data_IF_782259063761
#
_entry.id   IF_782259063761
#
_cell.length_a   1.000
_cell.length_b   1.000
_cell.length_c   1.000
_cell.angle_alpha   90.00
_cell.angle_beta   90.00
_cell.angle_gamma   90.00
#
_symmetry.space_group_name_H-M   'P 1'
#
loop_
_entity.id
_entity.type
_entity.pdbx_description
1 polymer ?
#
# COMPACT_ATOMS: atom_id res chain seq x y z
N UNK A 1 3.42 -2.50 -4.17
CA UNK A 1 4.50 -1.64 -3.96
C UNK A 1 5.26 -0.95 -3.23
N UNK A 2 5.85 -0.86 -3.22
CA UNK A 2 6.70 0.50 -2.28
C UNK A 2 7.37 1.76 -3.08
N UNK A 3 7.05 2.86 -1.93
CA UNK A 3 7.57 3.74 -2.24
C UNK A 3 8.66 4.30 -3.10
N UNK A 4 9.98 3.48 -3.19
CA UNK A 4 11.06 3.56 -3.95
C UNK A 4 10.66 2.87 -5.38
N UNK A 5 9.83 1.25 -5.86
CA UNK A 5 9.70 1.39 -7.04
C UNK A 5 8.49 1.01 -7.11
N UNK A 6 7.62 2.03 -7.61
CA UNK A 6 6.44 2.37 -8.07
C UNK A 6 6.01 2.23 -9.42
N UNK A 7 5.55 0.82 -9.78
CA UNK A 7 5.20 0.45 -11.04
C UNK A 7 4.21 1.20 -11.78
N UNK A 8 3.46 2.24 -10.95
CA UNK A 8 2.94 3.24 -11.27
C UNK A 8 3.41 4.34 -11.89
N UNK A 9 3.08 5.29 -12.68
CA UNK A 9 3.75 6.45 -12.58
C UNK A 9 2.99 7.66 -11.49
N UNK A 10 3.91 8.47 -11.28
CA UNK A 10 3.86 9.31 -10.26
C UNK A 10 2.38 10.06 -10.08
N UNK A 11 2.24 10.71 -11.03
CA UNK A 11 0.64 10.55 -11.02
C UNK A 11 -0.48 9.96 -10.52
N UNK A 12 -0.22 8.53 -11.17
CA UNK A 12 -1.37 7.24 -10.86
C UNK A 12 -1.48 7.26 -9.28
N UNK A 13 0.12 6.70 -9.04
CA UNK A 13 0.14 6.32 -7.99
C UNK A 13 -0.45 7.56 -6.57
N UNK A 14 -0.16 8.83 -6.47
CA UNK A 14 -0.63 10.07 -6.20
C UNK A 14 -2.44 9.92 -6.08
N UNK A 15 -2.73 9.64 -7.05
CA UNK A 15 -4.28 9.26 -6.89
C UNK A 15 -4.94 8.61 -6.35
N UNK A 16 -3.98 7.30 -6.32
CA UNK A 16 -4.07 5.89 -5.30
C UNK A 16 -3.96 5.89 -4.41
N UNK A 17 -2.88 6.85 -3.44
CA UNK A 17 -2.97 7.04 -1.94
C UNK A 17 -3.92 8.11 -2.04
N UNK A 18 -4.63 8.78 -2.32
CA UNK A 18 -5.90 9.71 -2.07
C UNK A 18 -7.29 9.54 -2.14
N UNK A 19 -7.16 7.71 -2.95
CA UNK A 19 -8.68 7.14 -3.07
C UNK A 19 -8.08 6.60 -1.63
N UNK A 20 -6.90 5.54 -1.15
CA UNK A 20 -7.12 5.39 0.57
C UNK A 20 -7.26 6.53 1.34
N UNK A 21 -6.44 7.54 1.22
CA UNK A 21 -6.50 8.60 1.75
C UNK A 21 -8.00 9.16 2.30
N UNK A 22 -8.68 9.05 1.42
CA UNK A 22 -10.32 9.34 1.76
C UNK A 22 -10.87 7.98 2.41
N UNK A 23 -10.63 7.22 2.58
CA UNK A 23 -11.47 5.97 3.13
C UNK A 23 -10.75 5.82 4.60
N UNK A 24 -9.17 6.30 4.26
CA UNK A 24 -8.57 6.43 6.09
C UNK A 24 -9.66 7.67 6.94
N UNK A 25 -9.43 9.08 6.32
CA UNK A 25 -10.24 10.09 7.00
C UNK A 25 -11.88 9.52 7.20
N UNK A 26 -12.50 8.76 6.45
CA UNK A 26 -13.79 8.08 6.83
C UNK A 26 -13.79 7.35 8.27
N UNK A 27 -12.95 6.79 7.52
CA UNK A 27 -12.96 5.07 9.01
C UNK A 27 -12.01 6.24 9.88
N UNK A 28 -11.31 7.19 10.46
CA UNK A 28 -11.00 7.76 11.26
C UNK A 28 -12.10 8.95 11.83
N UNK A 29 -12.63 9.23 11.75
CA UNK A 29 -13.70 10.39 11.88
C UNK A 29 -15.18 9.22 12.22
N UNK A 30 -14.96 8.17 11.68
CA UNK A 30 -16.12 7.40 12.35
C UNK A 30 -15.85 6.96 13.86
N UNK A 31 -14.15 6.63 14.07
CA UNK A 31 -13.96 5.94 15.19
C UNK A 31 -14.01 7.18 15.96
N UNK A 32 -13.52 8.52 15.49
CA UNK A 32 -13.18 9.51 16.85
C UNK A 32 -14.48 10.18 16.80
N UNK A 33 -15.65 9.88 16.27
CA UNK A 33 -17.52 10.51 16.19
C UNK A 33 -17.88 9.10 17.55
N UNK A 34 -17.10 8.15 17.89
CA UNK A 34 -17.86 6.71 18.35
C UNK A 34 -17.03 6.47 19.57
N UNK A 35 -15.59 6.82 20.13
CA UNK A 35 -14.63 7.17 20.95
C UNK A 35 -14.74 5.99 22.29
N UNK A 36 -16.33 6.29 22.95
CA UNK A 36 -16.84 5.94 23.79
C UNK A 36 -17.57 4.72 23.69
N UNK A 37 -18.06 4.36 22.93
CA UNK A 37 -17.92 3.00 21.87
C UNK A 37 -17.49 1.98 21.30
N UNK A 38 -16.09 2.28 21.33
CA UNK A 38 -15.20 1.45 20.93
C UNK A 38 -14.50 0.65 21.67
N UNK A 39 -14.69 -0.42 21.57
CA UNK A 39 -14.22 -1.66 22.58
C UNK A 39 -12.75 -1.84 21.91
N UNK A 40 -12.26 -0.84 22.88
CA UNK A 40 -10.39 -0.21 22.97
C UNK A 40 -9.11 -1.55 22.47
N UNK A 41 -9.85 -2.90 23.19
CA UNK A 41 -9.17 -4.05 23.57
C UNK A 41 -8.95 -4.65 21.85
N UNK A 42 -10.12 -5.12 21.56
CA UNK A 42 -10.62 -5.18 20.20
C UNK A 42 -9.96 -4.65 18.82
N UNK A 43 -9.97 -3.66 19.21
CA UNK A 43 -9.50 -2.02 18.15
C UNK A 43 -8.16 -2.16 18.38
N UNK A 44 -7.37 -2.25 19.33
CA UNK A 44 -5.74 -2.46 19.26
C UNK A 44 -5.21 -4.20 18.87
N UNK A 45 -6.04 -4.69 19.66
CA UNK A 45 -5.34 -6.32 19.08
C UNK A 45 -5.45 -6.43 17.48
N UNK A 46 -6.74 -6.05 16.69
CA UNK A 46 -7.41 -5.63 15.51
C UNK A 46 -6.11 -4.50 14.05
N UNK A 47 -5.53 -3.73 15.17
CA UNK A 47 -4.80 -3.06 14.64
C UNK A 47 -3.35 -3.57 14.70
N UNK A 48 -2.49 -4.04 15.86
CA UNK A 48 -1.25 -4.54 15.65
C UNK A 48 -1.32 -5.89 15.69
N UNK A 49 -2.30 -7.10 15.36
CA UNK A 49 -1.62 -8.57 14.82
C UNK A 49 -1.72 -8.98 12.94
N UNK A 50 -2.35 -7.63 12.42
CA UNK A 50 -1.40 -7.32 11.26
C UNK A 50 -0.37 -6.91 10.75
N UNK A 51 0.63 -6.35 11.64
CA UNK A 51 2.03 -6.12 11.67
C UNK A 51 2.96 -7.48 12.28
N UNK A 52 1.95 -7.43 13.72
CA UNK A 52 2.55 -8.40 14.51
C UNK A 52 3.14 -9.66 13.70
N UNK A 53 2.07 -10.47 13.09
CA UNK A 53 2.24 -11.36 11.75
C UNK A 53 2.33 -11.20 10.53
N UNK A 54 2.20 -10.05 10.02
CA UNK A 54 3.04 -10.13 8.42
C UNK A 54 4.07 -9.35 8.39
N UNK A 55 4.26 -8.28 8.86
CA UNK A 55 5.31 -7.28 8.69
C UNK A 55 6.36 -8.14 9.66
N UNK A 56 6.60 -7.62 10.84
CA UNK A 56 7.71 -7.70 11.97
C UNK A 56 8.30 -8.98 11.85
N UNK A 57 8.00 -10.47 11.61
CA UNK A 57 8.90 -11.02 11.12
C UNK A 57 9.89 -11.23 10.01
N UNK A 58 9.49 -10.30 8.71
CA UNK A 58 10.10 -10.15 7.84
C UNK A 58 11.11 -8.96 8.04
N UNK A 59 10.82 -8.11 8.65
CA UNK A 59 11.78 -7.04 8.65
C UNK A 59 12.79 -7.26 9.76
N UNK A 60 12.41 -8.13 11.09
CA UNK A 60 13.81 -8.92 11.99
C UNK A 60 14.14 -9.74 11.14
N UNK A 61 14.12 -11.01 9.83
CA UNK A 61 14.94 -11.50 9.45
C UNK A 61 15.45 -10.71 8.64
N UNK A 62 15.14 -9.55 7.98
CA UNK A 62 15.73 -8.69 6.89
C UNK A 62 16.67 -7.84 8.05
N UNK A 63 16.59 -7.73 9.05
CA UNK A 63 17.82 -6.52 9.51
C UNK A 63 18.96 -7.57 10.16
N UNK A 64 18.53 -8.84 10.68
CA UNK A 64 19.71 -9.68 10.53
C UNK A 64 20.16 -10.39 9.66
N UNK A 65 19.84 -10.74 8.00
CA UNK A 65 20.35 -11.00 6.94
C UNK A 65 21.46 -10.41 6.98
N UNK A 66 22.42 -11.04 6.67
CA UNK A 66 24.12 -10.20 6.31
C UNK A 66 24.01 -9.68 4.48
N UNK A 67 22.97 -10.56 3.82
CA UNK A 67 23.33 -9.95 2.24
C UNK A 67 21.83 -9.17 1.69
N UNK A 68 20.85 -9.35 3.17
CA UNK A 68 19.43 -8.97 2.58
C UNK A 68 18.39 -9.39 1.85
N UNK A 69 18.86 -10.69 2.12
CA UNK A 69 17.98 -11.87 1.27
C UNK A 69 17.48 -12.52 2.00
N UNK A 70 15.94 -12.80 1.95
CA UNK A 70 14.96 -13.66 3.14
C UNK A 70 14.17 -14.40 2.73
N UNK A 71 13.80 -15.38 3.21
CA UNK A 71 12.54 -16.34 2.78
C UNK A 71 11.66 -15.76 2.25
N UNK A 72 11.35 -16.29 1.30
CA UNK A 72 9.85 -15.42 0.16
C UNK A 72 8.20 -15.71 1.15
N UNK A 73 8.57 -17.22 2.07
CA UNK A 73 7.80 -16.78 3.28
C UNK A 73 7.42 -15.31 4.00
N UNK A 74 8.28 -14.93 4.78
CA UNK A 74 8.36 -13.39 4.83
C UNK A 74 7.20 -12.15 3.66
N UNK A 75 7.03 -12.61 2.53
CA UNK A 75 6.56 -11.82 1.50
C UNK A 75 5.18 -12.54 1.63
N UNK A 76 5.12 -13.51 1.68
CA UNK A 76 3.60 -14.08 1.80
C UNK A 76 2.87 -13.70 2.93
N UNK A 77 3.65 -13.63 4.16
CA UNK A 77 2.94 -13.28 5.27
C UNK A 77 2.42 -11.95 5.35
N UNK A 78 3.63 -10.81 4.51
CA UNK A 78 3.23 -9.50 5.07
C UNK A 78 1.86 -9.67 3.81
N UNK A 79 1.79 -9.87 2.54
CA UNK A 79 0.93 -9.58 1.97
C UNK A 79 -0.49 -10.54 1.99
N UNK A 80 -0.66 -11.37 2.70
CA UNK A 80 -1.71 -11.83 2.97
C UNK A 80 -2.14 -11.03 4.74
N UNK A 81 -1.34 -10.61 5.63
CA UNK A 81 -2.08 -9.67 6.36
C UNK A 81 -1.91 -8.32 5.94
N UNK A 82 -1.82 -7.76 4.99
CA UNK A 82 -1.47 -6.71 4.06
C UNK A 82 -3.16 -6.02 3.33
N UNK A 83 -3.62 -7.67 2.92
CA UNK A 83 -4.74 -8.08 1.75
C UNK A 83 -6.07 -7.11 2.24
N UNK A 84 -6.89 -6.38 1.67
CA UNK A 84 -8.21 -6.18 2.26
C UNK A 84 -8.92 -7.31 1.68
N UNK A 85 -8.35 -8.35 0.96
CA UNK A 85 -9.51 -9.47 0.93
C UNK A 85 -9.23 -10.22 2.25
N UNK A 86 -8.44 -10.50 2.65
CA UNK A 86 -8.30 -11.42 3.89
C UNK A 86 -8.66 -10.68 5.50
N UNK A 87 -8.23 -8.91 5.11
CA UNK A 87 -8.91 -8.49 6.10
C UNK A 87 -10.72 -8.27 6.31
N UNK A 88 -11.38 -8.26 5.01
CA UNK A 88 -12.17 -7.85 4.86
C UNK A 88 -12.81 -9.17 5.02
N UNK A 89 -12.58 -10.69 4.66
CA UNK A 89 -12.92 -11.76 5.85
C UNK A 89 -12.88 -11.64 7.04
N UNK A 90 -11.79 -11.39 7.57
CA UNK A 90 -12.09 -11.25 8.96
C UNK A 90 -12.95 -10.40 9.49
N UNK A 91 -13.20 -9.14 9.20
CA UNK A 91 -14.15 -8.18 9.48
C UNK A 91 -15.71 -9.00 9.53
N UNK A 92 -15.75 -9.70 8.13
CA UNK A 92 -17.20 -10.17 7.69
C UNK A 92 -17.16 -11.12 8.90
N UNK A 93 -16.54 -12.15 8.83
CA UNK A 93 -16.18 -13.57 10.29
C UNK A 93 -16.53 -12.70 11.26
N UNK A 94 -15.78 -11.50 12.23
CA UNK A 94 -15.78 -10.75 12.96
C UNK A 94 -17.59 -10.63 13.67
N UNK A 95 -17.87 -9.75 12.39
CA UNK A 95 -19.75 -9.60 12.32
C UNK A 95 -20.56 -10.59 12.90
N UNK A 96 -20.10 -11.60 11.64
CA UNK A 96 -21.61 -13.07 11.82
C UNK A 96 -20.95 -13.53 13.39
N UNK A 97 -20.02 -13.78 13.72
CA UNK A 97 -20.06 -14.40 15.07
C UNK A 97 -20.00 -13.29 16.40
N UNK A 98 -19.74 -11.82 16.34
CA UNK A 98 -20.09 -11.03 17.70
C UNK A 98 -20.46 -9.55 17.48
N UNK A 99 -20.93 -9.85 16.11
CA UNK A 99 -21.97 -8.71 15.81
C UNK A 99 -20.82 -7.42 14.96
N UNK A 100 -21.77 -6.58 14.62
CA UNK A 100 -20.93 -5.28 13.98
C UNK A 100 -20.32 -4.68 15.43
N UNK A 101 -19.31 -4.09 15.55
CA UNK A 101 -18.72 -2.60 16.29
C UNK A 101 -17.90 -1.76 15.65
N UNK A 102 -17.58 -0.43 16.20
CA UNK A 102 -16.56 0.39 16.33
C UNK A 102 -15.22 0.24 15.97
N UNK A 103 -14.58 -0.78 16.90
CA UNK A 103 -13.82 -1.70 17.30
C UNK A 103 -12.86 -2.07 15.18
N UNK A 104 -14.16 -2.29 14.75
CA UNK A 104 -13.95 -3.35 13.43
C UNK A 104 -12.99 -2.09 12.53
N UNK A 105 -13.73 -0.59 13.10
CA UNK A 105 -12.62 0.70 12.42
C UNK A 105 -11.05 0.49 12.14
N UNK A 106 -10.40 -0.06 13.38
CA UNK A 106 -9.23 -0.10 12.91
C UNK A 106 -8.70 -1.27 11.89
N UNK A 107 -9.24 -2.06 11.36
CA UNK A 107 -8.78 -2.60 10.09
C UNK A 107 -8.39 -1.78 8.84
N UNK A 108 -9.51 -1.00 8.68
CA UNK A 108 -9.43 -0.05 7.39
C UNK A 108 -8.44 1.32 7.66
N UNK A 109 -8.28 1.31 9.16
CA UNK A 109 -7.24 2.87 10.03
C UNK A 109 -5.78 2.06 9.51
N UNK A 110 -6.03 0.53 9.65
CA UNK A 110 -4.02 0.31 9.63
C UNK A 110 -3.72 0.50 8.11
N UNK A 111 -4.84 -0.58 7.52
CA UNK A 111 -4.90 -0.86 6.16
C UNK A 111 -4.39 0.52 5.29
N UNK A 112 -5.56 1.29 5.00
CA UNK A 112 -5.46 2.64 4.45
C UNK A 112 -4.73 3.82 4.94
N UNK A 113 -4.17 3.97 6.85
CA UNK A 113 -2.81 3.91 6.92
C UNK A 113 -1.29 3.92 5.93
N UNK A 114 -1.48 2.58 6.00
CA UNK A 114 -0.17 1.90 5.40
C UNK A 114 -0.30 2.68 3.94
N UNK A 115 -1.33 2.46 2.96
CA UNK A 115 -1.39 3.03 1.71
C UNK A 115 -1.25 4.53 1.47
N UNK A 116 -1.77 5.26 2.18
CA UNK A 116 -2.47 6.26 1.82
C UNK A 116 -0.82 7.52 2.63
N UNK A 117 -0.40 6.98 4.08
CA UNK A 117 0.60 7.94 4.29
C UNK A 117 2.19 7.70 3.74
N UNK A 118 2.27 6.33 3.96
CA UNK A 118 3.31 5.54 3.64
C UNK A 118 3.66 4.66 2.52
N UNK A 119 2.68 4.81 1.78
CA UNK A 119 2.60 4.62 0.63
C UNK A 119 2.89 2.86 0.12
N UNK A 120 2.63 2.43 1.08
CA UNK A 120 3.14 0.37 1.56
C UNK A 120 1.94 -0.12 0.28
N UNK A 121 2.22 -0.82 0.18
CA UNK A 121 0.91 -1.84 -0.65
C UNK A 121 1.58 -3.23 -0.64
N UNK A 122 1.23 -3.99 -1.71
CA UNK A 122 1.31 -5.57 -1.38
C UNK A 122 3.05 -5.84 -1.98
N UNK A 123 3.99 -6.16 -0.83
CA UNK A 123 5.22 -6.41 -1.63
C UNK A 123 5.45 -7.86 -2.60
N UNK A 124 5.88 -6.57 -3.96
CA UNK A 124 6.62 -7.63 -5.01
C UNK A 124 7.27 -8.41 -4.57
N UNK A 125 7.31 -10.10 -4.76
CA UNK A 125 8.52 -10.67 -4.62
C UNK A 125 9.77 -11.00 -5.52
N UNK A 126 9.55 -10.03 -6.50
CA UNK A 126 11.01 -9.78 -6.93
C UNK A 126 11.88 -8.90 -6.90
N UNK A 127 11.40 -8.29 -5.53
CA UNK A 127 12.12 -6.85 -5.16
C UNK A 127 12.48 -7.54 -3.57
N UNK A 128 13.10 -6.32 -2.76
CA UNK A 128 14.04 -6.56 -1.57
C UNK A 128 12.52 -6.54 -0.35
N UNK A 129 12.46 -7.21 0.94
CA UNK A 129 11.77 -7.14 1.48
C UNK A 129 11.44 -5.48 1.91
N UNK A 130 12.67 -4.79 2.44
CA UNK A 130 12.52 -3.41 2.77
C UNK A 130 12.50 -2.67 1.73
N UNK A 131 12.03 -1.44 1.21
CA UNK A 131 12.43 -0.51 0.11
C UNK A 131 13.46 0.13 -0.14
N UNK A 132 14.18 -0.84 -1.26
CA UNK A 132 15.26 0.00 -1.63
C UNK A 132 15.45 -0.03 -3.74
N UNK A 133 15.51 0.79 -3.65
CA UNK A 133 16.01 1.26 -5.25
C UNK A 133 16.40 -0.05 -6.05
N UNK A 134 15.91 -0.11 -7.01
CA UNK A 134 16.32 -1.58 -7.65
C UNK A 134 16.85 -0.99 -9.12
N UNK A 135 17.97 -1.29 -9.32
CA UNK A 135 18.51 -0.81 -10.34
C UNK A 135 17.97 -0.86 -12.23
N UNK A 136 17.02 -2.09 -12.51
CA UNK A 136 16.40 -2.30 -13.73
C UNK A 136 14.83 -1.02 -13.19
N UNK A 137 14.43 -0.97 -12.55
CA UNK A 137 13.13 0.20 -12.06
C UNK A 137 14.02 1.47 -12.27
N UNK A 138 14.88 1.86 -11.70
CA UNK A 138 15.63 3.23 -12.17
C UNK A 138 15.90 3.29 -13.36
N UNK A 139 16.23 2.39 -14.15
CA UNK A 139 16.71 2.37 -15.68
C UNK A 139 15.83 2.65 -16.71
N UNK A 140 14.65 1.51 -16.10
CA UNK A 140 13.27 1.73 -16.99
C UNK A 140 12.46 3.21 -16.17
N UNK A 141 12.59 3.93 -15.44
CA UNK A 141 11.69 5.44 -15.34
C UNK A 141 12.83 6.24 -15.71
N UNK A 142 13.95 6.12 -16.21
CA UNK A 142 14.71 7.20 -16.72
C UNK A 142 14.03 7.53 -18.73
N UNK A 143 14.14 5.90 -19.09
CA UNK A 143 14.30 5.83 -20.06
C UNK A 143 12.44 6.43 -20.75
N UNK A 144 11.48 6.04 -19.76
CA UNK A 144 10.54 6.15 -19.47
C UNK A 144 9.80 7.81 -19.70
N UNK A 145 10.48 8.40 -19.09
CA UNK A 145 10.75 10.04 -18.45
C UNK A 145 10.68 10.69 -19.36
N UNK A 146 12.11 10.16 -20.35
CA UNK A 146 13.08 10.72 -21.21
C UNK A 146 12.01 10.58 -22.78
N UNK A 147 11.22 9.79 -23.05
CA UNK A 147 10.29 9.25 -24.24
C UNK A 147 9.32 9.89 -23.87
N UNK A 148 8.29 10.34 -22.91
CA UNK A 148 7.32 11.10 -22.50
C UNK A 148 7.50 12.50 -22.61
N UNK A 149 8.97 12.89 -22.72
CA UNK A 149 8.83 14.28 -22.99
C UNK A 149 9.46 15.00 -24.29
N UNK A 150 9.36 13.96 -25.30
CA UNK A 150 9.65 13.46 -26.56
C UNK A 150 8.59 14.76 -26.97
N UNK A 151 8.35 15.93 -27.78
CA UNK A 151 6.92 16.17 -28.61
C UNK A 151 6.39 15.44 -29.31
N UNK A 152 4.72 15.09 -29.37
CA UNK A 152 4.54 14.24 -30.29
C UNK A 152 4.56 14.30 -31.73
N UNK A 153 4.57 13.53 -32.65
CA UNK A 153 4.81 13.58 -34.28
C UNK A 153 3.71 15.05 -34.62
N UNK A 154 2.53 15.14 -34.18
CA UNK A 154 1.05 15.44 -34.69
C UNK A 154 1.58 17.30 -34.67
N UNK A 155 2.13 17.57 -33.91
CA UNK A 155 2.91 19.15 -33.42
C UNK A 155 3.44 19.75 -34.57
N UNK A 156 4.01 18.67 -35.30
CA UNK A 156 5.48 19.19 -36.90
C UNK A 156 5.02 19.15 -37.96
N UNK A 157 3.55 18.85 -38.13
CA UNK A 157 3.10 19.14 -39.49
C UNK A 157 2.43 20.11 -39.71
N UNK A 158 3.12 21.24 -39.99
CA UNK A 158 2.68 22.69 -39.85
C UNK A 158 1.68 22.51 -41.48
N UNK A 159 0.48 22.23 -41.14
CA UNK A 159 -0.65 22.77 -42.53
C UNK A 159 0.43 23.60 -44.06
N UNK A 160 0.53 22.63 -45.06
CA UNK A 160 1.35 23.55 -46.30
C UNK A 160 -0.23 24.83 -46.16
N UNK A 161 0.65 26.33 -46.67
CA UNK A 161 -0.51 27.09 -47.24
C UNK A 161 -0.56 27.14 -48.21
N UNK A 162 -2.06 26.08 -48.93
CA UNK A 162 -1.93 26.24 -50.33
C UNK A 162 -1.98 27.72 -50.96
N UNK A 163 -1.26 28.37 -52.16
CA UNK A 163 -1.55 29.30 -52.79
C UNK A 163 -2.23 29.29 -54.42
#
# INVERSE_FOLDING_TARGET
MDGRNLFETPTTYRLLRLEYGLGLVVATVLLLTHLDEVRWLPAIGLFVYIDLIGYLPGALAYRRSPDKRISKVYFVLYNVMHSLVTQGLVVLAWIWLFGAEWALLAVPIHLFGDRALFGNFLKPFALRFEPEPHPAYTAFRERYEAAAAEPSPAGAAGVPAHR
#
